data_IF_484337030847
#
_entry.id   IF_484337030847
#
_cell.length_a   1.000
_cell.length_b   1.000
_cell.length_c   1.000
_cell.angle_alpha   90.00
_cell.angle_beta   90.00
_cell.angle_gamma   90.00
#
_symmetry.space_group_name_H-M   'P 1'
#
loop_
_entity.id
_entity.type
_entity.pdbx_description
1 polymer ?
#
# COMPACT_ATOMS: atom_id res chain seq x y z
N UNK A 1 3.86 6.39 -9.80
CA UNK A 1 3.56 5.44 -8.62
C UNK A 1 3.64 3.82 -9.48
N UNK A 2 3.59 2.87 -8.73
CA UNK A 2 3.31 1.49 -9.44
C UNK A 2 2.42 0.96 -10.47
N UNK A 3 3.58 -0.05 -11.42
CA UNK A 3 2.45 -0.25 -12.23
C UNK A 3 1.91 -2.34 -11.97
N UNK A 4 2.74 -2.46 -10.99
CA UNK A 4 2.60 -3.98 -10.92
C UNK A 4 2.90 -3.89 -9.61
N UNK A 5 2.56 -4.72 -8.51
CA UNK A 5 2.83 -5.26 -7.58
C UNK A 5 2.73 -6.78 -7.36
N UNK A 6 3.75 -7.39 -6.48
CA UNK A 6 4.13 -8.42 -6.39
C UNK A 6 4.03 -8.77 -4.88
N UNK A 7 3.37 -10.13 -4.58
CA UNK A 7 3.32 -10.81 -2.85
C UNK A 7 3.79 -12.07 -3.10
N UNK A 8 4.81 -12.60 -2.32
CA UNK A 8 5.21 -13.42 -2.16
C UNK A 8 5.11 -14.08 -0.57
N UNK A 9 5.79 -13.40 0.77
CA UNK A 9 4.91 -13.81 2.21
C UNK A 9 3.70 -14.28 2.19
N UNK A 10 2.83 -13.14 2.04
CA UNK A 10 1.11 -13.09 2.30
C UNK A 10 0.53 -14.40 1.51
N UNK A 11 1.34 -14.73 0.16
CA UNK A 11 0.81 -15.48 -0.57
C UNK A 11 1.18 -17.15 -0.26
N UNK A 12 2.41 -17.45 0.34
CA UNK A 12 3.12 -18.49 1.04
C UNK A 12 2.47 -18.58 2.69
N UNK A 13 2.13 -17.67 3.19
CA UNK A 13 1.41 -18.35 4.40
C UNK A 13 -0.33 -18.50 4.18
N UNK A 14 -0.91 -17.55 3.25
CA UNK A 14 -2.47 -17.96 2.95
C UNK A 14 -3.41 -18.27 1.80
N UNK A 15 -2.19 -18.60 0.75
CA UNK A 15 -2.72 -19.31 -0.39
C UNK A 15 -2.77 -18.46 -1.45
N UNK A 16 -3.14 -19.22 -2.68
CA UNK A 16 -3.50 -17.96 -3.72
C UNK A 16 -4.86 -17.54 -3.35
N UNK A 17 -5.61 -17.84 -2.92
CA UNK A 17 -6.81 -17.33 -2.57
C UNK A 17 -7.31 -16.17 -1.80
N UNK A 18 -6.15 -15.52 -1.62
CA UNK A 18 -5.66 -14.51 -1.00
C UNK A 18 -5.40 -13.09 -1.51
N UNK A 19 -5.31 -13.37 -3.26
CA UNK A 19 -5.29 -12.84 -4.15
C UNK A 19 -6.68 -12.11 -4.49
N UNK A 20 -8.43 -12.73 -4.21
CA UNK A 20 -9.67 -12.34 -4.55
C UNK A 20 -10.15 -11.24 -3.30
N UNK A 21 -9.52 -11.61 -1.84
CA UNK A 21 -9.67 -10.59 -0.67
C UNK A 21 -8.88 -9.47 -1.09
N UNK A 22 -7.48 -9.54 -1.37
CA UNK A 22 -6.85 -7.97 -1.56
C UNK A 22 -7.65 -7.36 -3.04
N UNK A 23 -8.26 -7.87 -3.91
CA UNK A 23 -8.77 -7.37 -5.08
C UNK A 23 -9.96 -6.63 -4.68
N UNK A 24 -10.57 -7.31 -4.10
CA UNK A 24 -12.04 -6.81 -3.21
C UNK A 24 -11.87 -5.59 -2.37
N UNK A 25 -10.78 -5.60 -1.10
CA UNK A 25 -10.83 -4.52 -0.51
C UNK A 25 -9.91 -3.40 -1.03
N UNK A 26 -9.34 -3.66 -2.30
CA UNK A 26 -8.61 -2.72 -2.97
C UNK A 26 -9.95 -2.06 -3.95
N UNK A 27 -10.31 -2.54 -5.30
CA UNK A 27 -11.56 -2.03 -5.19
C UNK A 27 -13.01 -1.33 -4.69
N UNK A 28 -12.67 -1.52 -3.36
CA UNK A 28 -13.90 -0.95 -2.13
C UNK A 28 -13.24 0.15 -1.78
N UNK A 29 -12.03 0.21 -1.44
CA UNK A 29 -11.06 1.23 -1.33
C UNK A 29 -11.09 2.81 -2.34
N UNK A 30 -11.06 2.01 -3.40
CA UNK A 30 -11.08 3.21 -4.45
C UNK A 30 -12.38 3.60 -4.92
N UNK A 31 -13.49 2.84 -4.49
CA UNK A 31 -14.61 3.22 -4.25
C UNK A 31 -15.30 4.32 -3.39
N UNK A 32 -14.26 4.54 -2.26
CA UNK A 32 -14.59 5.21 -1.13
C UNK A 32 -13.81 6.29 -1.30
N UNK A 33 -12.43 6.39 -2.27
CA UNK A 33 -12.06 7.47 -2.43
C UNK A 33 -11.67 7.78 -4.08
N UNK A 34 -12.98 7.64 -4.97
CA UNK A 34 -13.91 8.21 -5.60
C UNK A 34 -12.75 8.05 -6.76
N UNK A 35 -12.24 6.86 -6.97
CA UNK A 35 -10.61 6.40 -7.77
C UNK A 35 -12.17 5.43 -8.96
N UNK A 36 -12.65 6.26 -10.06
CA UNK A 36 -13.09 5.01 -11.14
C UNK A 36 -12.13 3.86 -11.66
N UNK A 37 -10.95 4.22 -12.11
CA UNK A 37 -9.42 3.31 -12.57
C UNK A 37 -7.97 3.47 -11.81
N UNK A 38 -7.38 2.40 -11.92
CA UNK A 38 -6.13 2.27 -11.36
C UNK A 38 -5.04 2.75 -12.08
N UNK A 39 -5.33 3.69 -13.62
CA UNK A 39 -4.92 4.89 -14.20
C UNK A 39 -5.21 6.06 -13.26
N UNK A 40 -6.31 5.78 -12.75
CA UNK A 40 -6.47 7.57 -12.24
C UNK A 40 -5.57 7.33 -10.59
N UNK A 41 -6.04 6.21 -9.93
CA UNK A 41 -5.60 5.99 -8.27
C UNK A 41 -3.63 6.17 -8.74
N UNK A 42 -3.42 5.70 -9.79
CA UNK A 42 -1.99 5.56 -10.05
C UNK A 42 -1.13 7.16 -9.53
N UNK A 43 -0.54 7.03 -8.85
CA UNK A 43 0.43 8.49 -8.55
C UNK A 43 -0.20 9.47 -7.72
N UNK A 44 -1.37 9.58 -7.26
CA UNK A 44 -2.26 9.87 -5.92
C UNK A 44 -1.64 10.26 -5.19
N UNK A 45 -0.83 9.16 -4.78
CA UNK A 45 0.25 8.56 -3.63
C UNK A 45 1.52 9.27 -3.39
N UNK A 46 2.05 10.24 -4.58
CA UNK A 46 3.04 10.50 -4.82
C UNK A 46 3.74 11.23 -3.89
N UNK A 47 5.22 11.65 -3.78
CA UNK A 47 5.66 12.50 -2.67
C UNK A 47 5.51 14.35 -3.27
N UNK A 48 5.11 13.86 -4.71
CA UNK A 48 4.36 15.28 -5.45
C UNK A 48 3.44 15.82 -5.64
N UNK A 49 2.24 14.62 -4.73
CA UNK A 49 0.74 15.27 -5.06
C UNK A 49 0.32 15.33 -4.14
N UNK A 50 1.23 15.02 -2.62
CA UNK A 50 0.74 15.22 -1.03
C UNK A 50 1.11 16.49 -0.56
N UNK A 51 -0.42 17.09 -0.35
CA UNK A 51 -0.65 18.54 0.20
C UNK A 51 1.27 19.21 1.20
N UNK A 52 1.35 18.28 2.24
CA UNK A 52 3.05 17.93 2.82
C UNK A 52 3.70 16.70 2.86
N UNK A 53 4.56 17.24 1.74
CA UNK A 53 5.88 16.09 1.65
C UNK A 53 6.41 15.62 2.56
N UNK A 54 6.76 16.38 3.47
CA UNK A 54 7.61 16.64 4.92
C UNK A 54 6.75 15.19 6.13
N UNK A 55 5.41 15.48 5.76
CA UNK A 55 4.53 14.55 6.59
C UNK A 55 4.37 13.22 5.72
N UNK A 56 4.33 12.86 4.44
CA UNK A 56 4.59 11.67 3.56
C UNK A 56 6.18 11.29 4.19
N UNK A 57 7.38 11.87 4.35
CA UNK A 57 8.52 11.74 4.68
C UNK A 57 8.73 10.81 6.03
N UNK A 58 7.86 11.97 7.17
CA UNK A 58 8.16 11.23 8.33
C UNK A 58 7.37 10.07 8.61
N UNK A 59 6.09 9.91 7.75
CA UNK A 59 4.97 8.37 7.89
C UNK A 59 5.84 7.40 7.38
N UNK A 60 6.79 7.48 6.17
CA UNK A 60 7.63 6.44 5.41
C UNK A 60 8.74 6.11 6.82
N UNK A 61 9.28 7.14 7.48
CA UNK A 61 10.52 6.58 7.80
C UNK A 61 10.30 5.58 9.31
N UNK A 62 9.07 6.70 10.21
CA UNK A 62 8.47 6.22 11.26
C UNK A 62 7.90 4.48 11.21
N UNK A 63 7.29 4.30 9.69
CA UNK A 63 7.07 3.00 9.67
C UNK A 63 8.34 2.09 9.28
N UNK A 64 9.17 2.84 8.40
CA UNK A 64 10.39 1.61 8.54
C UNK A 64 11.32 1.38 9.79
N UNK A 65 11.12 2.60 11.08
CA UNK A 65 11.55 2.34 12.38
C UNK A 65 10.91 1.32 12.98
N UNK A 66 9.48 1.47 13.14
CA UNK A 66 8.66 0.42 13.86
C UNK A 66 9.10 -1.12 12.92
N UNK A 67 9.70 -1.02 11.53
CA UNK A 67 9.36 -2.79 11.20
C UNK A 67 10.55 -3.12 11.55
N UNK A 68 11.40 -2.92 12.69
CA UNK A 68 12.91 -3.04 12.74
C UNK A 68 13.41 -3.11 14.23
N UNK A 69 11.97 -2.89 15.03
CA UNK A 69 11.91 -2.97 16.72
C UNK A 69 11.50 -4.62 16.73
N UNK A 70 12.55 -5.71 16.36
CA UNK A 70 12.47 -6.89 16.33
C UNK A 70 12.93 -7.17 17.90
N UNK A 71 11.99 -7.69 18.73
CA UNK A 71 12.06 -9.03 19.94
C UNK A 71 13.30 -9.79 19.59
N UNK A 72 14.03 -9.12 19.69
CA UNK A 72 15.70 -9.80 20.19
C UNK A 72 15.20 -10.56 21.27
N UNK A 73 15.83 -11.95 21.45
CA UNK A 73 15.71 -12.68 22.57
C UNK A 73 15.83 -12.08 23.91
#
# INVERSE_FOLDING_TARGET
GANVAMMASALLERGPERLTHILAKLQWWMEEHEYESISHMRGSMSQLAVAEPAAFERANYMKALNSFDYHLP
#
